data_IF_911114058531
#
_entry.id   IF_911114058531
#
_cell.length_a   1.000
_cell.length_b   1.000
_cell.length_c   1.000
_cell.angle_alpha   90.00
_cell.angle_beta   90.00
_cell.angle_gamma   90.00
#
_symmetry.space_group_name_H-M   'P 1'
#
loop_
_entity.id
_entity.type
_entity.pdbx_description
1 polymer ?
#
# COMPACT_ATOMS: atom_id res chain seq x y z
N UNK A 1 -20.91 3.03 7.00
CA UNK A 1 -19.75 2.56 7.35
C UNK A 1 -20.10 2.04 8.52
N UNK A 2 -19.71 0.66 9.47
CA UNK A 2 -20.43 0.06 10.23
C UNK A 2 -19.26 -0.85 10.87
N UNK A 3 -19.85 -0.35 12.54
CA UNK A 3 -18.38 -1.55 13.47
C UNK A 3 -17.70 -2.82 13.15
N UNK A 4 -19.02 -3.61 12.29
CA UNK A 4 -18.51 -4.68 11.47
C UNK A 4 -17.64 -5.01 10.68
N UNK A 5 -17.59 -3.52 9.58
CA UNK A 5 -16.22 -3.54 8.38
C UNK A 5 -15.77 -3.16 9.19
N UNK A 6 -14.96 -2.34 10.23
CA UNK A 6 -14.12 -1.83 11.07
C UNK A 6 -12.76 -2.87 11.36
N UNK A 7 -14.00 -4.10 12.53
CA UNK A 7 -13.34 -5.07 12.99
C UNK A 7 -13.37 -5.95 12.33
N UNK A 8 -13.33 -6.39 11.13
CA UNK A 8 -13.47 -7.39 9.74
C UNK A 8 -12.00 -6.89 9.07
N UNK A 9 -11.91 -5.52 9.29
CA UNK A 9 -10.41 -5.18 8.35
C UNK A 9 -9.37 -5.16 9.44
N UNK A 10 -9.79 -4.93 10.74
CA UNK A 10 -8.69 -5.45 11.82
C UNK A 10 -8.10 -6.04 12.45
N UNK A 11 -9.17 -7.89 12.02
CA UNK A 11 -9.21 -8.93 12.42
C UNK A 11 -8.52 -9.44 11.40
N UNK A 12 -8.16 -9.25 10.29
CA UNK A 12 -7.22 -9.55 8.96
C UNK A 12 -6.30 -8.95 8.74
N UNK A 13 -6.34 -7.89 9.12
CA UNK A 13 -4.70 -6.93 9.21
C UNK A 13 -3.88 -7.70 10.86
N UNK A 14 -4.45 -7.63 11.50
CA UNK A 14 -3.61 -8.81 12.70
C UNK A 14 -3.09 -10.03 12.65
N UNK A 15 -3.89 -10.77 11.65
CA UNK A 15 -3.63 -12.02 10.94
C UNK A 15 -2.49 -11.84 10.13
N UNK A 16 -2.10 -10.65 9.10
CA UNK A 16 -1.03 -10.54 8.70
C UNK A 16 0.06 -10.20 9.79
N UNK A 17 0.00 -9.47 10.65
CA UNK A 17 0.81 -9.13 11.44
C UNK A 17 2.09 -9.92 12.21
N UNK A 18 0.91 -10.95 12.87
CA UNK A 18 1.10 -12.15 13.71
C UNK A 18 1.19 -13.76 13.12
N UNK A 19 1.62 -13.57 12.11
CA UNK A 19 1.42 -15.25 11.14
C UNK A 19 1.99 -15.13 9.74
N UNK A 20 0.98 -15.43 8.68
CA UNK A 20 1.45 -16.72 7.88
C UNK A 20 1.49 -15.49 6.52
N UNK A 21 1.42 -14.68 6.31
CA UNK A 21 1.58 -13.61 4.98
C UNK A 21 3.08 -12.49 5.05
N UNK A 22 3.16 -11.84 6.33
CA UNK A 22 4.52 -11.53 6.24
C UNK A 22 4.81 -11.08 7.54
N UNK A 23 5.93 -11.39 7.95
CA UNK A 23 7.54 -10.89 9.08
C UNK A 23 7.76 -9.32 9.08
N UNK A 24 6.32 -8.47 9.32
CA UNK A 24 6.62 -7.57 9.77
C UNK A 24 7.25 -7.05 11.06
N UNK A 25 8.58 -5.84 11.11
CA UNK A 25 9.21 -5.50 12.16
C UNK A 25 8.18 -3.88 12.38
N UNK A 26 8.51 -3.88 13.24
CA UNK A 26 7.88 -2.55 13.95
C UNK A 26 8.32 -1.24 13.54
N UNK A 27 9.61 -1.33 12.52
CA UNK A 27 9.79 -0.17 11.71
C UNK A 27 9.52 -0.08 10.64
N UNK A 28 8.45 -1.42 10.08
CA UNK A 28 7.85 -1.14 8.74
C UNK A 28 6.21 -1.26 8.96
N UNK A 29 5.72 -0.88 10.36
CA UNK A 29 4.44 -1.16 10.47
C UNK A 29 3.53 -0.21 9.82
N UNK A 30 3.96 1.17 9.97
CA UNK A 30 3.38 2.10 8.86
C UNK A 30 3.25 1.52 7.68
N UNK A 31 4.57 1.11 6.99
CA UNK A 31 4.09 0.66 5.55
C UNK A 31 3.17 -0.32 5.50
N UNK A 32 3.21 -1.32 6.60
CA UNK A 32 2.42 -2.41 6.39
C UNK A 32 0.86 -1.91 6.07
N UNK A 33 0.45 -1.18 7.15
CA UNK A 33 -0.76 -0.50 7.66
C UNK A 33 -1.17 -0.01 6.03
N UNK A 34 -0.18 0.97 5.74
CA UNK A 34 -0.13 1.77 4.68
C UNK A 34 -1.20 1.01 3.54
N UNK A 35 -0.11 0.18 3.26
CA UNK A 35 -0.76 -0.94 2.10
C UNK A 35 -1.54 -1.70 2.30
N UNK A 36 -2.22 -2.10 3.55
CA UNK A 36 -3.31 -2.64 3.99
C UNK A 36 -4.34 -1.94 3.76
N UNK A 37 -4.37 -0.80 3.96
CA UNK A 37 -5.20 0.48 3.68
C UNK A 37 -5.71 0.43 2.15
N UNK A 38 -4.91 0.59 1.57
CA UNK A 38 -4.68 0.25 0.01
C UNK A 38 -5.74 -0.70 -0.50
N UNK A 39 -4.80 -1.63 -0.20
CA UNK A 39 -5.82 -2.75 -0.85
C UNK A 39 -7.17 -2.88 -0.09
N UNK A 40 -7.68 -2.63 1.23
CA UNK A 40 -8.72 -2.75 1.65
C UNK A 40 -9.45 -2.00 0.50
N UNK A 41 -9.09 -0.38 0.34
CA UNK A 41 -10.03 0.48 -0.06
C UNK A 41 -10.08 0.49 -2.07
N UNK A 42 -9.15 -0.58 -2.60
CA UNK A 42 -8.77 -0.66 -4.09
C UNK A 42 -9.32 -2.33 -4.01
N UNK A 43 -10.60 -2.44 -4.01
CA UNK A 43 -11.54 -3.90 -3.79
C UNK A 43 -12.67 -4.10 -4.45
N UNK A 44 -12.56 -4.92 -5.59
CA UNK A 44 -13.36 -5.57 -6.36
C UNK A 44 -15.35 -5.17 -6.42
N UNK A 45 -15.17 -5.50 -4.59
CA UNK A 45 -16.52 -5.11 -4.12
C UNK A 45 -16.97 -3.26 -4.22
N UNK A 46 -15.95 -2.70 -4.65
CA UNK A 46 -15.89 -0.99 -4.56
C UNK A 46 -15.83 -0.65 -5.93
N UNK A 47 -15.76 -1.60 -6.72
CA UNK A 47 -15.46 -1.01 -8.22
C UNK A 47 -14.09 -0.81 -8.60
N UNK A 48 -13.57 -1.45 -8.30
CA UNK A 48 -12.18 -1.51 -8.63
C UNK A 48 -11.60 -3.15 -8.86
N UNK A 49 -11.60 -3.25 -10.51
CA UNK A 49 -10.60 -4.49 -10.97
C UNK A 49 -9.28 -4.58 -10.45
N UNK A 50 -8.84 -5.56 -11.23
CA UNK A 50 -7.52 -5.99 -10.57
C UNK A 50 -6.19 -4.83 -11.52
N UNK A 51 -6.64 -4.36 -13.02
CA UNK A 51 -6.40 -3.46 -13.56
C UNK A 51 -6.22 -1.94 -13.26
N UNK A 52 -7.56 -1.34 -12.65
CA UNK A 52 -8.19 -0.22 -11.99
C UNK A 52 -6.88 -0.37 -10.92
N UNK A 53 -6.73 -1.56 -9.93
CA UNK A 53 -6.12 -1.39 -8.62
C UNK A 53 -4.20 -0.80 -9.14
N UNK A 54 -3.94 -1.75 -10.07
CA UNK A 54 -2.69 -1.68 -10.62
C UNK A 54 -2.18 0.06 -11.05
N UNK A 55 -3.25 0.77 -11.67
CA UNK A 55 -3.08 1.92 -12.65
C UNK A 55 -3.03 2.91 -11.06
N UNK A 56 -4.18 2.75 -10.09
CA UNK A 56 -4.13 3.19 -8.63
C UNK A 56 -2.81 3.25 -8.13
N UNK A 57 -1.85 2.08 -8.15
CA UNK A 57 -1.12 1.73 -7.06
C UNK A 57 0.27 2.83 -7.81
N UNK A 58 -0.01 2.34 -9.43
CA UNK A 58 0.93 3.23 -10.45
C UNK A 58 1.31 4.45 -9.93
N UNK A 59 -0.46 5.75 -9.85
CA UNK A 59 -0.38 6.82 -9.39
C UNK A 59 0.45 7.23 -8.54
N UNK A 60 0.59 6.07 -7.84
CA UNK A 60 1.37 6.58 -6.31
C UNK A 60 3.16 6.84 -6.22
N UNK A 61 2.89 5.94 -7.64
CA UNK A 61 4.86 6.04 -8.12
C UNK A 61 5.33 7.66 -8.52
N UNK A 62 4.54 8.41 -8.96
CA UNK A 62 5.03 9.57 -9.84
C UNK A 62 5.52 10.54 -9.01
N UNK A 63 6.89 10.97 -8.87
CA UNK A 63 8.25 12.37 -8.11
C UNK A 63 8.80 11.24 -6.92
N UNK A 64 8.53 9.83 -7.02
CA UNK A 64 9.20 8.87 -6.36
C UNK A 64 10.76 8.48 -6.90
N UNK A 65 10.80 8.28 -8.23
CA UNK A 65 11.41 7.21 -8.72
C UNK A 65 12.52 7.73 -8.79
N UNK A 66 13.59 7.32 -8.88
CA UNK A 66 15.16 7.67 -8.68
C UNK A 66 15.30 7.52 -10.11
N UNK A 67 15.66 8.81 -10.37
CA UNK A 67 16.78 9.06 -11.33
C UNK A 67 18.11 9.49 -11.45
N UNK A 68 19.00 9.38 -12.39
CA UNK A 68 20.51 9.08 -12.39
C UNK A 68 20.19 11.01 -12.57
N UNK A 69 21.49 11.91 -11.75
CA UNK A 69 21.80 12.95 -11.77
C UNK A 69 22.27 13.11 -13.49
N UNK A 70 21.28 14.46 -14.34
CA UNK A 70 21.46 14.41 -15.14
C UNK A 70 22.84 14.88 -15.47
N UNK A 71 24.13 14.63 -16.30
CA UNK A 71 25.34 14.90 -16.90
C UNK A 71 25.43 17.11 -16.50
N UNK A 72 24.78 17.78 -17.14
CA UNK A 72 24.49 19.04 -16.95
C UNK A 72 24.22 19.42 -15.38
N UNK A 73 23.72 18.77 -14.76
CA UNK A 73 23.26 19.21 -13.36
C UNK A 73 24.76 18.91 -12.07
N UNK A 74 25.70 17.93 -12.92
CA UNK A 74 26.39 17.44 -11.73
C UNK A 74 27.83 18.33 -11.61
N UNK A 75 27.77 19.70 -12.39
CA UNK A 75 28.70 20.23 -12.52
C UNK A 75 28.90 21.76 -11.65
N UNK A 76 27.47 21.98 -10.82
CA UNK A 76 27.95 23.07 -10.20
C UNK A 76 27.77 23.00 -8.65
#
# INVERSE_FOLDING_TARGET
MNTNLAEGFFSVFKKGMKGVYQHCSEKHLNRCVTEFGFRHNTRVLLGFDDSARNDEALNGTVGKRLTYRRTDQAYV
#
